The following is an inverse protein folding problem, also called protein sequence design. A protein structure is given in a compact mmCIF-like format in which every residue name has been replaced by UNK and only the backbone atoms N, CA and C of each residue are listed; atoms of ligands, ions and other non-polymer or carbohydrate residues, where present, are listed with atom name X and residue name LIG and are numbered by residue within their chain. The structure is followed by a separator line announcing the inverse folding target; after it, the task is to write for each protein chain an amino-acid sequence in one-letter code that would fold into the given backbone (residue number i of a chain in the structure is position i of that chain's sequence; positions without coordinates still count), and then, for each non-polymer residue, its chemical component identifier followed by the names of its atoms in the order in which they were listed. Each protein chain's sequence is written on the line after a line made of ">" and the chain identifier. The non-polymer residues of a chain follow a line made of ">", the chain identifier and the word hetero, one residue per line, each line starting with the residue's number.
data_IF_224190601572
#
_entry.id   IF_224190601572
#
_cell.length_a   1.000
_cell.length_b   1.000
_cell.length_c   1.000
_cell.angle_alpha   90.00
_cell.angle_beta   90.00
_cell.angle_gamma   90.00
#
_symmetry.space_group_name_H-M   'P 1'
#
loop_
_entity.id
_entity.type
_entity.pdbx_description
1 polymer ?
#
# COMPACT_ATOMS: atom_id res chain seq x y z
N UNK A 1 -11.86 -3.29 -2.59
CA UNK A 1 -10.65 -2.65 -1.82
C UNK A 1 -10.23 -1.44 -2.44
N UNK A 2 -10.54 -0.23 -1.50
CA UNK A 2 -10.28 0.78 -2.74
C UNK A 2 -9.24 1.32 -1.81
N UNK A 3 -7.81 1.53 -1.94
CA UNK A 3 -6.40 1.96 -1.61
C UNK A 3 -6.75 3.14 -2.34
N UNK A 4 -6.44 4.37 -1.54
CA UNK A 4 -5.84 5.43 -2.50
C UNK A 4 -4.97 6.41 -2.70
N UNK A 5 -4.33 6.31 -3.66
CA UNK A 5 -3.00 6.90 -3.95
C UNK A 5 -3.16 8.44 -4.39
N UNK A 6 -2.69 9.55 -3.71
CA UNK A 6 -2.50 10.90 -4.54
C UNK A 6 -1.19 10.60 -5.71
N UNK A 7 -1.53 11.01 -7.16
CA UNK A 7 -0.84 11.40 -7.75
C UNK A 7 -1.58 12.74 -8.92
N UNK A 8 -0.88 13.72 -8.40
CA UNK A 8 -0.29 14.72 -9.69
C UNK A 8 0.47 14.93 -10.88
N UNK A 9 -0.89 14.46 -11.98
CA UNK A 9 -0.21 14.59 -13.27
C UNK A 9 -0.25 16.07 -13.71
N UNK A 10 0.93 16.85 -13.78
CA UNK A 10 0.50 18.42 -14.51
C UNK A 10 1.85 18.72 -15.16
N UNK A 11 1.82 18.43 -16.22
CA UNK A 11 3.16 18.80 -17.06
C UNK A 11 3.21 20.14 -17.98
N UNK A 12 4.60 20.80 -18.07
CA UNK A 12 4.95 21.50 -19.22
C UNK A 12 5.72 20.84 -19.66
N UNK A 13 6.14 20.78 -20.58
CA UNK A 13 6.64 19.65 -21.69
C UNK A 13 6.84 20.74 -22.88
N UNK A 14 8.34 20.27 -22.93
CA UNK A 14 8.81 20.87 -24.98
C UNK A 14 8.06 19.51 -25.48
N UNK A 15 7.72 19.76 -27.06
CA UNK A 15 7.01 18.91 -28.05
C UNK A 15 8.21 19.59 -29.19
N UNK A 16 8.00 18.29 -29.77
CA UNK A 16 8.73 18.75 -31.06
C UNK A 16 8.06 17.61 -32.30
N UNK A 17 6.92 18.01 -32.98
CA UNK A 17 5.92 17.61 -34.09
C UNK A 17 6.54 17.51 -35.62
N UNK A 18 6.64 16.29 -36.20
CA UNK A 18 6.43 16.07 -37.31
C UNK A 18 4.71 15.81 -37.93
N UNK A 19 4.79 16.76 -38.64
CA UNK A 19 3.07 16.28 -39.46
C UNK A 19 3.25 16.00 -41.03
N UNK A 20 3.34 14.91 -41.39
CA UNK A 20 2.61 14.71 -43.12
C UNK A 20 1.22 14.86 -43.75
N UNK A 21 0.82 15.78 -44.36
CA UNK A 21 -0.27 16.02 -45.17
C UNK A 21 -0.93 15.35 -46.01
N UNK A 22 -1.34 14.44 -46.53
CA UNK A 22 -2.25 13.10 -47.51
C UNK A 22 -2.58 14.22 -48.33
N UNK A 23 -2.39 14.83 -49.40
CA UNK A 23 -2.54 15.66 -50.35
C UNK A 23 -3.64 15.16 -51.63
N UNK A 24 -4.60 14.24 -51.12
CA UNK A 24 -5.45 12.95 -51.95
C UNK A 24 -6.65 12.96 -51.59
N UNK A 25 -7.50 13.50 -50.49
CA UNK A 25 -8.85 12.98 -49.98
C UNK A 25 -9.54 14.19 -50.56
N UNK A 26 -10.21 14.97 -51.48
CA UNK A 26 -11.15 15.61 -51.64
C UNK A 26 -12.41 15.00 -51.51
N UNK A 27 -13.00 15.66 -50.48
CA UNK A 27 -14.35 15.04 -50.19
C UNK A 27 -15.65 16.08 -51.01
N UNK A 28 -15.84 15.48 -52.36
CA UNK A 28 -16.74 16.35 -53.19
C UNK A 28 -17.98 15.67 -52.43
N UNK A 29 -18.87 17.09 -51.63
CA UNK A 29 -20.24 16.65 -51.01
C UNK A 29 -21.03 17.97 -51.29
N UNK A 30 -21.85 18.29 -52.60
CA UNK A 30 -23.05 19.04 -52.83
C UNK A 30 -23.61 19.13 -51.29
N UNK A 31 -22.92 20.14 -50.32
CA UNK A 31 -24.31 20.59 -49.49
C UNK A 31 -24.31 21.96 -48.91
N UNK A 32 -24.59 23.38 -49.77
CA UNK A 32 -24.43 24.27 -48.81
C UNK A 32 -24.39 24.72 -47.35
N UNK A 33 -23.38 24.64 -46.70
CA UNK A 33 -23.50 25.65 -45.61
C UNK A 33 -21.90 25.85 -45.53
N UNK A 34 -21.92 27.75 -44.96
CA UNK A 34 -20.24 28.19 -44.94
C UNK A 34 -19.40 28.28 -45.91
N UNK A 35 -19.51 29.26 -46.75
CA UNK A 35 -18.49 30.01 -47.44
C UNK A 35 -16.99 30.70 -47.18
N UNK A 36 -16.24 29.21 -46.57
CA UNK A 36 -15.12 29.25 -45.72
C UNK A 36 -14.14 29.27 -47.14
N UNK A 37 -13.32 30.08 -47.88
CA UNK A 37 -12.68 29.85 -48.81
C UNK A 37 -11.14 29.48 -48.65
N UNK A 38 -11.11 27.87 -48.32
CA UNK A 38 -9.99 26.90 -48.47
C UNK A 38 -10.41 25.49 -48.25
N UNK A 39 -9.76 24.56 -49.15
CA UNK A 39 -9.69 23.67 -49.54
C UNK A 39 -9.29 22.97 -48.43
N UNK A 40 -9.98 22.16 -47.59
CA UNK A 40 -9.58 20.96 -46.03
C UNK A 40 -8.45 20.36 -46.49
N UNK A 41 -7.62 19.63 -45.36
CA UNK A 41 -6.94 18.82 -45.81
C UNK A 41 -6.80 18.04 -44.74
N UNK A 42 -6.55 16.34 -44.90
CA UNK A 42 -6.00 15.75 -43.66
C UNK A 42 -4.76 15.53 -43.71
N UNK A 43 -4.28 15.42 -42.32
CA UNK A 43 -2.47 15.09 -41.87
C UNK A 43 -2.51 14.05 -41.02
N UNK A 44 -1.50 13.40 -40.75
CA UNK A 44 -0.96 12.33 -39.59
C UNK A 44 0.10 13.27 -38.86
N UNK A 45 0.55 13.30 -38.04
CA UNK A 45 1.87 13.89 -37.49
C UNK A 45 1.84 12.92 -36.29
N UNK A 46 3.17 12.83 -35.80
CA UNK A 46 4.11 12.36 -34.43
C UNK A 46 4.47 13.09 -33.94
N UNK A 47 4.50 13.61 -32.04
CA UNK A 47 4.18 14.28 -31.84
C UNK A 47 5.89 13.64 -30.07
N UNK A 48 6.94 14.29 -30.26
CA UNK A 48 7.94 13.51 -29.72
C UNK A 48 8.21 14.60 -28.51
N UNK A 49 7.41 14.22 -27.33
CA UNK A 49 7.52 15.15 -25.97
C UNK A 49 7.90 14.62 -24.79
N UNK A 50 9.57 14.41 -24.38
CA UNK A 50 10.08 14.19 -23.07
C UNK A 50 9.22 14.24 -22.27
N UNK A 51 9.14 13.30 -21.14
CA UNK A 51 8.54 13.26 -20.12
C UNK A 51 9.23 12.96 -18.79
N UNK A 52 9.35 14.00 -18.25
CA UNK A 52 10.02 14.50 -16.99
C UNK A 52 9.04 13.61 -15.53
N UNK A 53 9.65 13.06 -14.79
CA UNK A 53 8.24 12.43 -13.73
C UNK A 53 8.53 13.42 -12.80
N UNK A 54 7.09 14.18 -12.69
CA UNK A 54 6.52 15.33 -11.60
C UNK A 54 6.01 14.67 -10.47
N UNK A 55 5.83 13.40 -10.51
CA UNK A 55 4.90 12.56 -9.52
C UNK A 55 5.67 12.54 -8.27
N UNK A 56 4.95 13.33 -7.12
CA UNK A 56 5.63 13.65 -5.96
C UNK A 56 4.77 13.83 -5.11
N UNK A 57 5.24 13.08 -3.65
CA UNK A 57 4.16 12.71 -2.66
C UNK A 57 3.23 11.95 -2.84
N UNK A 58 3.74 10.94 -3.42
CA UNK A 58 2.78 9.50 -3.80
C UNK A 58 2.73 8.92 -2.42
N UNK A 59 1.45 8.41 -1.99
CA UNK A 59 1.32 7.78 -0.82
C UNK A 59 0.66 7.04 -1.18
N UNK A 60 0.41 5.65 -0.40
CA UNK A 60 -0.87 4.48 -0.46
C UNK A 60 -1.42 3.92 0.57
N UNK A 61 -2.76 4.12 0.62
CA UNK A 61 -3.25 3.78 2.14
C UNK A 61 -4.54 2.93 1.87
N UNK A 62 -5.20 1.88 2.40
CA UNK A 62 -6.66 1.32 2.52
C UNK A 62 -7.41 2.36 2.61
N UNK A 63 -8.51 2.45 1.84
CA UNK A 63 -9.71 3.02 2.10
C UNK A 63 -10.46 3.26 3.28
N UNK A 64 -10.29 2.50 4.37
CA UNK A 64 -11.19 2.24 5.84
C UNK A 64 -10.52 2.89 6.32
N UNK A 65 -8.69 3.55 6.39
CA UNK A 65 -8.33 4.68 6.57
C UNK A 65 -7.26 3.83 7.96
N UNK A 66 -7.95 2.11 7.86
CA UNK A 66 -6.99 1.26 8.93
C UNK A 66 -5.19 1.05 8.54
N UNK A 67 -4.75 1.66 7.69
CA UNK A 67 -3.39 1.84 7.46
C UNK A 67 -3.26 2.76 8.67
N UNK A 68 -1.61 2.07 9.69
CA UNK A 68 -0.98 2.91 10.06
C UNK A 68 0.39 3.43 9.47
N UNK A 69 0.99 2.62 8.85
CA UNK A 69 2.42 2.68 8.03
C UNK A 69 2.39 1.63 6.84
N UNK A 70 2.98 2.25 5.90
CA UNK A 70 3.41 1.13 4.91
C UNK A 70 5.27 1.02 5.09
N UNK A 71 5.06 -0.36 4.54
CA UNK A 71 6.43 -0.87 4.85
C UNK A 71 7.05 -1.67 3.28
N UNK A 72 8.22 -1.69 3.01
CA UNK A 72 8.81 -2.27 1.44
C UNK A 72 9.14 -3.47 1.65
N UNK A 73 9.24 -4.03 0.75
CA UNK A 73 9.97 -5.73 0.77
C UNK A 73 10.87 -5.47 0.43
N UNK A 74 11.88 -6.08 1.29
CA UNK A 74 12.97 -6.28 1.23
C UNK A 74 13.91 -7.07 0.31
N UNK A 75 14.94 -7.22 -0.19
CA UNK A 75 15.33 -7.64 -1.32
C UNK A 75 16.19 -8.87 -1.36
N UNK A 76 16.14 -10.03 -2.14
CA UNK A 76 16.40 -11.56 -1.83
C UNK A 76 16.78 -11.59 -3.28
N UNK A 77 16.60 -11.21 -4.24
CA UNK A 77 17.12 -11.80 -5.28
C UNK A 77 16.19 -12.97 -6.10
N UNK A 78 15.01 -13.27 -5.14
CA UNK A 78 14.45 -14.27 -5.72
C UNK A 78 12.94 -13.95 -5.95
N UNK A 79 11.78 -14.87 -6.68
CA UNK A 79 10.31 -14.45 -6.49
C UNK A 79 9.89 -13.84 -4.88
N UNK A 80 9.06 -12.85 -5.02
CA UNK A 80 8.48 -12.29 -3.90
C UNK A 80 7.85 -13.73 -3.34
N UNK A 81 8.10 -13.82 -2.25
CA UNK A 81 7.81 -14.93 -1.22
C UNK A 81 6.75 -13.89 0.02
N UNK A 82 5.29 -13.91 0.22
CA UNK A 82 4.90 -12.76 0.75
C UNK A 82 4.81 -13.48 2.53
N UNK A 83 6.25 -13.13 3.12
CA UNK A 83 6.26 -13.35 4.31
C UNK A 83 6.98 -12.60 5.31
N UNK A 84 5.74 -12.67 6.24
CA UNK A 84 6.43 -11.15 7.02
C UNK A 84 7.47 -11.12 7.40
N UNK A 85 9.07 -11.93 8.08
CA UNK A 85 10.59 -11.34 7.73
C UNK A 85 10.94 -10.68 6.97
N UNK A 86 10.23 -10.39 6.00
CA UNK A 86 10.79 -10.17 4.30
C UNK A 86 10.18 -8.46 3.58
N UNK A 87 9.37 -8.23 4.86
CA UNK A 87 9.39 -6.77 4.90
C UNK A 87 9.94 -5.54 5.83
N UNK A 88 10.68 -4.30 5.19
CA UNK A 88 11.73 -3.74 5.48
C UNK A 88 10.92 -2.63 6.97
N UNK A 89 10.65 -3.48 8.22
CA UNK A 89 9.99 -3.03 9.43
C UNK A 89 10.60 -1.70 9.92
N UNK A 90 12.00 -1.26 9.85
CA UNK A 90 12.55 -0.17 10.49
C UNK A 90 12.47 0.87 9.51
N UNK A 91 11.74 0.72 7.88
CA UNK A 91 11.50 2.00 7.04
C UNK A 91 10.19 2.16 6.84
N UNK A 92 9.16 3.01 7.44
CA UNK A 92 8.19 3.06 7.64
C UNK A 92 7.98 3.90 6.84
N UNK A 93 6.99 4.33 6.01
CA UNK A 93 6.37 5.50 4.89
C UNK A 93 7.86 5.68 4.18
N UNK A 94 7.98 4.52 3.32
CA UNK A 94 9.16 4.94 2.36
C UNK A 94 8.47 6.01 1.56
N UNK A 95 9.68 7.19 1.05
CA UNK A 95 9.32 8.15 -0.17
C UNK A 95 9.27 7.15 -1.55
N UNK A 96 7.96 6.82 -1.95
CA UNK A 96 7.74 6.49 -3.24
C UNK A 96 7.90 7.17 -4.27
N UNK A 97 9.57 7.12 -5.06
CA UNK A 97 9.60 7.97 -6.47
C UNK A 97 9.39 7.41 -7.36
N UNK A 98 9.42 7.81 -8.63
CA UNK A 98 9.44 7.39 -9.99
C UNK A 98 10.27 7.81 -10.77
N UNK A 99 11.40 7.47 -11.53
CA UNK A 99 12.24 7.89 -12.88
C UNK A 99 11.69 8.41 -13.93
N UNK A 100 12.66 9.40 -14.27
CA UNK A 100 11.96 10.33 -15.54
C UNK A 100 12.12 9.54 -16.67
N UNK A 101 10.94 9.27 -17.52
CA UNK A 101 11.32 8.79 -19.12
C UNK A 101 11.14 9.23 -20.06
N UNK A 102 12.56 9.66 -20.14
CA UNK A 102 13.06 10.49 -21.62
C UNK A 102 12.87 9.74 -23.00
N UNK A 103 12.39 8.35 -22.80
CA UNK A 103 12.48 7.34 -24.22
C UNK A 103 11.11 7.09 -24.66
N UNK A 104 10.27 6.91 -24.17
CA UNK A 104 8.95 6.48 -24.01
C UNK A 104 7.03 7.18 -24.18
N UNK A 105 7.79 8.81 -24.49
CA UNK A 105 6.61 9.86 -24.68
C UNK A 105 6.30 10.26 -26.20
N UNK A 106 5.93 9.23 -26.59
CA UNK A 106 5.30 9.73 -28.02
C UNK A 106 3.93 9.38 -28.18
N UNK A 107 2.98 10.91 -28.99
CA UNK A 107 2.26 10.53 -29.05
C UNK A 107 1.90 11.12 -30.52
N UNK A 108 1.03 10.25 -31.04
CA UNK A 108 0.53 10.24 -32.78
C UNK A 108 -0.83 10.82 -32.50
N UNK A 109 -0.95 11.72 -33.18
CA UNK A 109 -1.98 12.94 -34.34
C UNK A 109 -2.59 12.14 -35.47
N UNK A 110 -3.83 12.78 -35.11
CA UNK A 110 -4.58 12.63 -37.24
C UNK A 110 -5.39 14.10 -36.87
N UNK A 111 -5.17 14.50 -37.68
CA UNK A 111 -5.72 15.93 -37.97
C UNK A 111 -6.67 16.36 -39.14
N UNK A 112 -7.52 17.10 -39.12
CA UNK A 112 -7.92 17.83 -39.90
C UNK A 112 -7.73 19.57 -39.82
N UNK A 113 -7.84 19.96 -41.07
CA UNK A 113 -7.17 21.87 -41.19
C UNK A 113 -8.24 22.26 -42.17
N UNK A 114 -8.75 23.11 -41.98
CA UNK A 114 -9.46 24.57 -43.11
C UNK A 114 -9.25 26.08 -42.89
N UNK A 115 -8.47 26.22 -43.66
CA UNK A 115 -7.70 27.75 -43.21
C UNK A 115 -6.93 27.78 -42.23
N UNK A 116 -7.34 28.49 -40.98
CA UNK A 116 -6.27 28.53 -40.39
C UNK A 116 -6.40 27.68 -38.60
N UNK A 117 -7.63 27.82 -38.90
CA UNK A 117 -8.32 26.25 -37.87
C UNK A 117 -7.72 24.88 -38.18
N UNK A 118 -7.43 24.29 -36.97
CA UNK A 118 -7.77 22.82 -37.06
C UNK A 118 -8.18 22.08 -35.72
N UNK A 119 -8.38 20.62 -36.53
CA UNK A 119 -9.19 19.91 -35.43
C UNK A 119 -8.06 18.72 -35.04
N UNK A 120 -7.69 18.41 -33.81
CA UNK A 120 -6.44 17.18 -33.90
C UNK A 120 -7.12 16.18 -32.46
N UNK A 121 -6.90 15.03 -33.40
CA UNK A 121 -6.72 13.98 -32.22
C UNK A 121 -5.84 13.39 -31.62
N UNK A 122 -5.34 13.26 -30.38
CA UNK A 122 -4.15 12.80 -30.03
C UNK A 122 -4.05 12.14 -29.12
N UNK A 123 -3.10 10.96 -29.15
CA UNK A 123 -2.94 9.45 -28.64
C UNK A 123 -1.88 9.53 -28.01
N UNK A 124 -1.68 10.12 -26.78
CA UNK A 124 -0.27 9.94 -26.16
C UNK A 124 -0.29 8.79 -24.99
N UNK A 125 1.29 8.11 -24.51
CA UNK A 125 1.04 7.37 -23.89
C UNK A 125 2.54 7.67 -23.15
N UNK A 126 2.44 7.63 -21.57
CA UNK A 126 3.63 7.81 -21.14
C UNK A 126 4.08 6.76 -20.14
N UNK A 127 5.14 5.99 -19.53
CA UNK A 127 5.51 5.11 -18.27
C UNK A 127 6.31 5.46 -17.22
N UNK A 128 6.52 6.06 -16.48
CA UNK A 128 7.01 6.10 -15.36
C UNK A 128 7.44 5.25 -14.36
N UNK A 129 8.67 4.38 -14.56
CA UNK A 129 9.00 3.14 -13.22
C UNK A 129 9.60 3.65 -12.33
N UNK A 130 9.13 3.02 -11.08
CA UNK A 130 9.54 3.51 -9.67
C UNK A 130 10.89 3.20 -9.36
N UNK A 131 11.38 4.35 -8.92
CA UNK A 131 12.70 4.68 -8.31
C UNK A 131 12.91 3.70 -7.23
N UNK A 132 13.85 2.40 -7.02
CA UNK A 132 14.03 1.78 -5.67
C UNK A 132 14.75 2.58 -4.78
N UNK A 133 14.28 2.63 -3.37
CA UNK A 133 14.30 2.92 -2.34
C UNK A 133 16.24 3.07 -1.87
N UNK A 134 16.72 1.59 -2.49
CA UNK A 134 18.22 1.89 -1.72
C UNK A 134 18.82 2.02 -3.25
N UNK A 135 18.76 2.52 -4.08
CA UNK A 135 19.51 3.01 -5.38
C UNK A 135 21.12 3.45 -5.37
N UNK A 136 21.62 2.30 -5.43
CA UNK A 136 22.76 2.63 -5.42
C UNK A 136 23.02 2.30 -6.95
N UNK A 137 22.54 2.57 -7.67
CA UNK A 137 23.57 2.87 -9.28
C UNK A 137 23.06 1.22 -9.83
N UNK A 138 22.79 0.50 -9.40
CA UNK A 138 22.60 -0.80 -10.58
C UNK A 138 21.78 -1.84 -10.38
N UNK A 139 21.16 -1.98 -11.63
CA UNK A 139 19.88 -3.12 -11.68
C UNK A 139 18.83 -2.76 -11.41
N UNK A 140 17.55 -2.49 -12.44
CA UNK A 140 16.13 -2.42 -12.56
C UNK A 140 15.98 -3.97 -11.69
N UNK A 141 15.42 -4.11 -10.72
CA UNK A 141 14.94 -5.24 -9.77
C UNK A 141 13.81 -4.75 -9.18
N UNK A 142 12.91 -6.22 -9.65
CA UNK A 142 11.56 -6.03 -9.07
C UNK A 142 11.12 -5.87 -7.58
N UNK A 143 11.71 -6.09 -6.51
CA UNK A 143 11.52 -6.20 -5.41
C UNK A 143 10.86 -4.93 -4.79
N UNK A 144 11.56 -4.09 -4.91
CA UNK A 144 11.28 -2.67 -4.59
C UNK A 144 9.73 -1.85 -4.83
N UNK A 145 9.32 -3.18 -5.59
CA UNK A 145 7.66 -2.74 -5.83
C UNK A 145 6.52 -2.90 -5.48
N UNK A 146 6.90 -3.92 -4.52
CA UNK A 146 6.20 -4.24 -3.30
C UNK A 146 5.83 -3.46 -1.91
N UNK A 147 4.96 -3.35 -1.90
CA UNK A 147 4.42 -2.62 -0.26
C UNK A 147 3.39 -3.12 0.67
N UNK A 148 3.79 -4.14 2.20
CA UNK A 148 2.69 -4.07 3.08
C UNK A 148 2.03 -2.80 3.30
N UNK A 149 0.60 -2.50 3.71
CA UNK A 149 -0.12 -1.82 4.64
C UNK A 149 -0.33 -2.37 5.95
N UNK A 150 0.37 -1.85 6.54
CA UNK A 150 0.15 -2.53 8.07
C UNK A 150 -0.68 -1.90 8.72
N UNK A 151 -1.70 -2.39 9.97
CA UNK A 151 -2.62 -2.22 10.42
C UNK A 151 -2.10 -1.74 11.70
N UNK A 152 -2.82 -1.63 12.93
CA UNK A 152 -2.54 -1.43 14.08
C UNK A 152 -1.92 -1.96 15.17
N UNK A 153 -2.16 -3.41 14.95
CA UNK A 153 -1.26 -4.45 16.12
C UNK A 153 0.37 -4.89 15.49
N UNK A 154 0.33 -5.06 14.33
CA UNK A 154 1.76 -4.97 13.79
C UNK A 154 2.44 -3.85 13.98
N UNK A 155 1.96 -2.91 13.85
CA UNK A 155 2.50 -1.26 14.07
C UNK A 155 3.01 -1.10 15.19
N UNK A 156 2.45 -1.29 16.26
CA UNK A 156 2.52 -1.07 17.73
C UNK A 156 3.42 -2.24 18.53
N UNK A 157 3.42 -3.42 18.04
CA UNK A 157 4.51 -4.55 18.08
C UNK A 157 5.65 -4.08 17.81
N UNK A 158 5.98 -3.58 16.52
CA UNK A 158 6.91 -3.31 16.03
C UNK A 158 7.59 -2.08 16.92
N UNK A 159 6.91 -0.89 17.02
CA UNK A 159 7.27 0.51 17.13
C UNK A 159 7.28 0.10 19.09
N UNK A 160 6.67 -0.56 19.46
CA UNK A 160 6.99 -1.06 21.12
C UNK A 160 5.96 -0.12 22.13
N UNK A 161 4.93 0.09 21.34
CA UNK A 161 3.85 0.95 22.36
C UNK A 161 3.11 0.29 22.39
N UNK A 162 3.24 -0.35 24.01
CA UNK A 162 2.61 -1.56 24.55
C UNK A 162 1.30 -1.19 25.15
N UNK A 163 0.53 -0.09 25.61
CA UNK A 163 -0.30 0.38 25.83
C UNK A 163 -1.17 0.82 24.95
N UNK A 164 -0.99 1.01 23.58
CA UNK A 164 -2.33 0.74 21.86
C UNK A 164 -1.89 -0.43 21.87
N UNK A 165 -0.96 -1.16 21.97
CA UNK A 165 -1.26 -2.09 21.26
C UNK A 165 -1.93 -3.29 22.22
N UNK A 166 -1.88 -3.02 23.75
CA UNK A 166 -3.17 -4.16 24.64
C UNK A 166 -4.35 -3.36 24.18
N UNK A 167 -4.88 -2.28 24.47
CA UNK A 167 -5.86 -1.49 23.63
C UNK A 167 -6.48 -2.22 22.52
N UNK A 168 -5.66 -2.29 21.45
CA UNK A 168 -5.94 -2.72 19.76
C UNK A 168 -6.35 -4.42 20.16
N UNK A 169 -5.30 -5.11 20.72
CA UNK A 169 -5.33 -6.52 21.21
C UNK A 169 -6.64 -6.57 21.70
N UNK A 170 -7.31 -6.10 23.32
CA UNK A 170 -7.97 -6.50 23.28
C UNK A 170 -9.67 -5.84 22.67
N UNK A 171 -9.74 -5.31 21.96
CA UNK A 171 -10.90 -5.57 20.60
C UNK A 171 -10.81 -6.55 20.08
N UNK A 172 -9.95 -7.47 19.74
CA UNK A 172 -9.10 -8.81 19.30
C UNK A 172 -10.11 -9.56 19.50
N UNK A 173 -10.74 -10.63 18.88
CA UNK A 173 -11.44 -11.79 19.52
C UNK A 173 -10.57 -12.60 20.09
N UNK A 174 -11.28 -13.61 20.80
CA UNK A 174 -10.42 -14.57 21.60
C UNK A 174 -9.43 -15.80 20.35
N UNK A 175 -10.74 -15.92 19.72
CA UNK A 175 -10.66 -16.85 17.95
C UNK A 175 -9.21 -16.78 17.77
N UNK A 176 -9.29 -15.48 17.15
CA UNK A 176 -8.24 -15.03 16.24
C UNK A 176 -7.14 -14.69 16.88
N UNK A 177 -6.91 -14.70 18.29
CA UNK A 177 -5.26 -14.62 19.21
C UNK A 177 -5.49 -16.11 19.35
N UNK A 178 -5.89 -17.24 19.52
CA UNK A 178 -6.16 -18.49 19.24
C UNK A 178 -5.57 -18.94 17.92
N UNK A 179 -6.27 -18.84 17.14
CA UNK A 179 -5.41 -18.44 15.75
C UNK A 179 -3.67 -18.43 15.57
N UNK A 180 -3.48 -16.99 16.06
CA UNK A 180 -2.20 -16.10 16.13
C UNK A 180 -1.43 -17.83 17.38
N UNK A 181 -1.52 -17.50 18.51
CA UNK A 181 -1.12 -18.49 19.43
C UNK A 181 -0.50 -20.07 18.59
N UNK A 182 -1.81 -20.46 17.83
CA UNK A 182 -1.75 -21.96 16.69
C UNK A 182 -0.21 -21.24 15.72
N UNK A 183 -0.33 -20.03 14.99
CA UNK A 183 0.69 -19.84 14.02
C UNK A 183 2.42 -19.78 14.10
N UNK A 184 1.87 -19.11 15.56
CA UNK A 184 3.34 -18.88 15.98
C UNK A 184 4.12 -20.15 16.86
N UNK A 185 2.95 -20.93 17.49
CA UNK A 185 3.67 -22.62 17.85
C UNK A 185 4.42 -23.45 16.82
N UNK A 186 3.62 -23.34 15.69
CA UNK A 186 4.14 -23.82 14.76
C UNK A 186 5.49 -23.34 13.61
N UNK A 187 5.59 -21.90 13.21
CA UNK A 187 6.07 -21.40 13.04
C UNK A 187 7.42 -20.87 13.84
N UNK A 188 7.39 -20.83 14.58
CA UNK A 188 8.53 -20.20 15.81
C UNK A 188 8.21 -20.22 17.43
N UNK A 189 8.48 -21.43 17.39
CA UNK A 189 8.98 -22.04 18.62
C UNK A 189 9.27 -21.39 20.40
N UNK A 190 10.60 -20.70 19.51
CA UNK A 190 11.39 -19.97 20.75
C UNK A 190 10.64 -18.36 21.03
N UNK A 191 9.59 -18.28 20.24
CA UNK A 191 8.91 -16.93 20.27
C UNK A 191 7.62 -17.36 21.58
N UNK A 192 7.23 -18.40 21.13
CA UNK A 192 6.15 -18.93 21.63
C UNK A 192 6.71 -19.21 23.35
N UNK A 193 7.61 -19.52 23.25
CA UNK A 193 8.35 -19.83 24.56
C UNK A 193 8.15 -19.37 25.72
N UNK A 194 8.77 -17.41 25.03
CA UNK A 194 8.65 -16.12 25.42
C UNK A 194 7.65 -15.57 26.35
N UNK A 195 6.50 -16.03 25.64
CA UNK A 195 5.43 -15.47 25.29
C UNK A 195 4.38 -16.11 26.67
N UNK A 196 3.44 -15.35 27.55
CA UNK A 196 2.71 -16.05 28.55
C UNK A 196 3.48 -17.05 28.98
N UNK A 197 4.80 -16.79 29.45
CA UNK A 197 5.65 -17.79 30.24
C UNK A 197 5.36 -17.87 31.90
N UNK A 198 4.66 -19.01 32.20
CA UNK A 198 4.21 -19.24 33.15
C UNK A 198 4.84 -18.72 34.41
N UNK A 199 4.96 -18.01 35.60
CA UNK A 199 5.66 -17.67 36.79
C UNK A 199 6.41 -19.09 37.61
N UNK A 200 7.32 -18.97 38.70
CA UNK A 200 8.16 -20.21 39.06
C UNK A 200 6.49 -19.68 41.01
N UNK A 201 6.39 -21.00 41.21
CA UNK A 201 5.81 -21.12 42.46
C UNK A 201 6.29 -21.32 43.66
N UNK A 202 7.31 -21.99 43.27
CA UNK A 202 8.54 -22.97 44.41
C UNK A 202 9.54 -23.42 43.60
N UNK A 203 10.64 -23.91 44.37
CA UNK A 203 11.80 -24.16 43.05
C UNK A 203 11.57 -25.80 42.18
N UNK A 204 11.69 -25.01 41.43
CA UNK A 204 11.57 -26.05 39.91
C UNK A 204 9.99 -26.49 39.77
N UNK A 205 8.75 -25.63 39.90
CA UNK A 205 7.26 -25.35 39.66
C UNK A 205 7.16 -24.55 39.51
N UNK A 206 5.88 -24.83 38.43
CA UNK A 206 5.43 -23.42 38.18
C UNK A 206 3.72 -23.71 37.99
N UNK A 207 3.00 -22.35 37.63
CA UNK A 207 1.51 -22.11 37.50
C UNK A 207 1.32 -23.33 36.18
N UNK A 208 0.28 -23.76 36.06
CA UNK A 208 -0.52 -24.47 35.20
C UNK A 208 -1.92 -23.50 34.75
N UNK A 209 -1.86 -23.39 33.07
CA UNK A 209 -3.29 -22.77 32.34
C UNK A 209 -4.54 -23.32 32.69
N UNK A 210 -5.19 -22.68 32.85
CA UNK A 210 -6.34 -23.59 32.80
C UNK A 210 -8.14 -22.20 32.85
N UNK A 211 -9.22 -22.78 32.43
CA UNK A 211 -9.89 -21.87 32.35
C UNK A 211 -10.54 -20.82 33.72
N UNK A 212 -9.90 -21.19 34.96
CA UNK A 212 -9.89 -19.67 35.78
C UNK A 212 -9.12 -20.08 37.02
N UNK A 213 -8.41 -18.71 37.31
CA UNK A 213 -7.76 -18.91 38.41
C UNK A 213 -7.98 -19.24 39.56
N UNK A 214 -7.55 -20.30 40.54
CA UNK A 214 -7.36 -21.02 41.17
C UNK A 214 -6.42 -21.55 42.24
N UNK A 215 -5.54 -20.50 42.93
CA UNK A 215 -4.17 -20.30 43.72
C UNK A 215 -4.31 -20.52 44.97
N UNK A 216 -3.82 -21.34 45.52
CA UNK A 216 -4.45 -21.96 46.77
C UNK A 216 -3.06 -22.35 47.83
N UNK A 217 -2.72 -22.05 48.48
CA UNK A 217 -1.52 -22.03 49.68
C UNK A 217 -1.08 -23.69 50.00
N UNK A 218 -2.16 -24.29 49.48
CA UNK A 218 -2.13 -26.12 49.84
C UNK A 218 -1.43 -27.22 48.75
N UNK A 219 -1.58 -26.82 47.31
CA UNK A 219 -1.92 -27.56 46.44
C UNK A 219 -2.22 -27.54 45.07
N UNK A 220 -2.64 -26.19 44.73
CA UNK A 220 -2.64 -25.58 43.58
C UNK A 220 -2.33 -24.12 43.07
N UNK A 221 -1.72 -23.88 41.89
CA UNK A 221 -1.02 -23.29 41.06
C UNK A 221 -2.10 -22.71 39.49
N UNK A 222 -3.27 -23.03 39.89
CA UNK A 222 -4.23 -22.72 38.22
C UNK A 222 -3.91 -21.35 37.95
N UNK A 223 -4.00 -20.61 36.79
CA UNK A 223 -3.99 -19.12 36.71
C UNK A 223 -4.40 -19.29 35.06
N UNK A 224 -5.71 -18.09 35.01
CA UNK A 224 -6.46 -17.97 33.90
C UNK A 224 -5.51 -16.42 33.33
N UNK A 225 -4.60 -15.69 33.50
CA UNK A 225 -3.68 -14.67 33.34
C UNK A 225 -2.58 -15.22 32.22
N UNK A 226 -2.74 -14.46 31.43
CA UNK A 226 -1.07 -14.97 30.39
C UNK A 226 -0.08 -14.78 31.28
N UNK A 227 1.09 -15.12 30.99
CA UNK A 227 2.37 -15.35 32.68
C UNK A 227 2.17 -15.72 34.12
N UNK A 228 0.47 -15.95 34.13
CA UNK A 228 0.48 -15.76 35.59
C UNK A 228 0.81 -14.96 36.81
N UNK A 229 0.75 -14.95 37.73
CA UNK A 229 1.37 -14.19 39.06
C UNK A 229 2.08 -15.04 40.08
N UNK A 230 3.48 -14.52 40.56
CA UNK A 230 4.37 -15.46 41.47
C UNK A 230 4.01 -15.01 42.53
N UNK A 231 3.64 -16.20 42.88
CA UNK A 231 3.08 -16.68 44.48
C UNK A 231 4.04 -17.47 45.29
N UNK A 232 4.35 -16.99 46.47
CA UNK A 232 5.33 -17.66 48.02
C UNK A 232 4.62 -18.33 48.26
N UNK A 233 4.79 -19.60 49.07
CA UNK A 233 4.24 -20.44 50.08
C UNK A 233 3.37 -21.33 49.59
N UNK A 234 3.39 -21.71 48.49
CA UNK A 234 3.05 -22.61 47.70
C UNK A 234 3.62 -24.06 48.10
N UNK A 235 2.98 -24.48 49.41
CA UNK A 235 3.75 -25.95 49.33
C UNK A 235 3.33 -27.41 49.22
N UNK A 236 3.00 -27.13 47.48
CA UNK A 236 2.50 -28.74 46.76
C UNK A 236 3.56 -29.53 46.37
N UNK A 237 3.34 -30.60 47.01
CA UNK A 237 3.92 -31.79 45.96
C UNK A 237 3.31 -31.93 44.47
N UNK A 238 4.07 -32.69 43.51
CA UNK A 238 3.47 -32.83 42.35
C UNK A 238 2.52 -33.55 42.04
N UNK A 239 1.45 -33.53 41.44
CA UNK A 239 0.02 -33.50 41.48
C UNK A 239 -1.07 -32.77 40.92
N UNK A 240 -1.86 -33.32 40.09
CA UNK A 240 -2.73 -32.52 38.95
C UNK A 240 -2.78 -31.13 38.91
N UNK A 241 -2.29 -30.09 39.46
CA UNK A 241 -2.71 -28.81 39.53
C UNK A 241 -1.33 -27.94 40.04
N UNK A 242 0.11 -28.01 39.11
CA UNK A 242 0.58 -27.50 39.19
C UNK A 242 1.75 -28.31 38.29
N UNK A 243 2.56 -27.26 37.56
CA UNK A 243 3.41 -27.70 36.60
C UNK A 243 4.98 -28.38 36.86
N UNK A 244 5.65 -29.16 36.34
CA UNK A 244 7.30 -29.28 36.48
C UNK A 244 8.17 -28.71 35.49
N UNK A 245 7.25 -27.76 34.49
CA UNK A 245 7.87 -26.84 33.37
C UNK A 245 6.99 -25.83 33.30
N UNK A 246 7.63 -24.44 33.00
CA UNK A 246 6.60 -23.97 32.71
C UNK A 246 5.80 -23.73 31.54
N UNK A 247 5.16 -23.40 31.30
CA UNK A 247 3.70 -23.78 29.86
C UNK A 247 3.87 -22.06 29.15
N UNK A 248 3.28 -22.16 28.25
CA UNK A 248 3.23 -20.57 27.46
C UNK A 248 2.24 -20.53 26.37
N UNK A 249 2.67 -19.85 25.35
CA UNK A 249 1.42 -18.82 24.93
C UNK A 249 0.24 -19.90 24.17
N UNK A 250 0.98 -21.17 23.60
CA UNK A 250 0.06 -22.29 23.20
C UNK A 250 -0.44 -22.56 24.25
N UNK A 251 0.00 -23.23 25.22
CA UNK A 251 -0.85 -23.86 26.65
C UNK A 251 -1.59 -22.22 27.00
N UNK A 252 -1.60 -21.53 27.01
CA UNK A 252 -2.33 -20.86 27.51
C UNK A 252 -3.49 -20.01 26.12
N UNK A 253 -3.23 -20.39 25.21
CA UNK A 253 -4.30 -20.51 24.00
C UNK A 253 -5.79 -21.56 24.15
N UNK A 254 -4.57 -22.76 24.21
CA UNK A 254 -5.30 -24.33 24.52
C UNK A 254 -6.02 -24.05 25.59
N UNK A 255 -5.64 -23.66 26.88
CA UNK A 255 -6.06 -24.29 28.57
C UNK A 255 -7.13 -23.19 29.13
N UNK A 256 -6.50 -22.08 28.67
CA UNK A 256 -7.28 -20.97 29.16
C UNK A 256 -8.21 -20.37 28.13
N UNK A 257 -8.12 -19.49 26.85
CA UNK A 257 -8.93 -19.81 26.05
C UNK A 257 -9.77 -20.47 25.46
N UNK A 258 -9.34 -21.55 25.12
CA UNK A 258 -9.83 -23.01 24.43
C UNK A 258 -10.47 -22.70 23.47
N UNK A 259 -11.82 -22.50 22.70
CA UNK A 259 -12.03 -22.17 21.25
C UNK A 259 -11.94 -20.77 20.95
N UNK A 260 -11.26 -19.75 22.19
CA UNK A 260 -11.72 -18.58 21.68
C UNK A 260 -13.05 -17.11 22.97
N UNK A 261 -13.80 -18.50 23.33
CA UNK A 261 -14.86 -17.96 24.14
C UNK A 261 -15.02 -17.39 25.29
N UNK A 262 -13.63 -17.79 25.77
CA UNK A 262 -13.76 -17.88 27.43
C UNK A 262 -11.89 -16.73 27.95
N UNK A 263 -12.06 -16.24 29.11
CA UNK A 263 -11.05 -15.31 29.33
C UNK A 263 -10.24 -14.10 28.59
N UNK A 264 -10.97 -13.73 27.19
CA UNK A 264 -10.25 -13.03 26.71
C UNK A 264 -11.46 -11.84 26.62
N UNK A 265 -10.89 -10.42 26.49
CA UNK A 265 -9.55 -10.15 26.88
C UNK A 265 -9.28 -10.09 28.54
N UNK A 266 -10.26 -10.44 29.18
CA UNK A 266 -10.26 -10.42 30.70
C UNK A 266 -10.17 -11.37 31.16
N UNK A 267 -9.25 -12.00 32.30
CA UNK A 267 -9.04 -13.40 32.80
C UNK A 267 -10.40 -13.56 34.12
N UNK A 268 -10.55 -15.18 34.46
CA UNK A 268 -11.66 -15.49 35.41
C UNK A 268 -11.20 -15.75 36.66
N UNK A 269 -11.28 -15.78 37.52
CA UNK A 269 -10.83 -16.23 38.92
C UNK A 269 -11.98 -17.01 39.44
N UNK A 270 -11.72 -18.09 40.11
CA UNK A 270 -12.41 -18.90 41.46
C UNK A 270 -13.41 -18.66 42.12
N UNK A 271 -14.36 -18.15 42.33
CA UNK A 271 -14.95 -17.63 43.64
C UNK A 271 -16.23 -19.06 44.14
N UNK A 272 -16.33 -19.90 43.94
CA UNK A 272 -16.54 -21.11 44.46
C UNK A 272 -16.61 -21.42 45.83
N UNK A 273 -15.24 -20.93 46.40
CA UNK A 273 -15.31 -20.54 47.71
C UNK A 273 -14.66 -19.40 48.64
N UNK A 274 -15.15 -18.77 49.48
CA UNK A 274 -14.00 -17.24 49.66
C UNK A 274 -12.32 -17.10 49.84
N UNK A 275 -11.82 -19.04 49.72
CA UNK A 275 -10.13 -19.04 49.89
C UNK A 275 -10.11 -19.73 48.41
N UNK A 276 -10.87 -19.79 47.38
CA UNK A 276 -10.74 -20.49 46.14
C UNK A 276 -9.38 -20.22 45.08
N UNK A 277 -9.31 -18.66 45.69
CA UNK A 277 -8.69 -17.78 44.24
C UNK A 277 -7.17 -17.23 45.85
N UNK A 278 -6.99 -17.25 46.89
CA UNK A 278 -6.60 -16.53 47.94
C UNK A 278 -5.05 -15.76 47.34
N UNK A 279 -4.68 -16.42 46.50
CA UNK A 279 -2.89 -15.97 46.45
C UNK A 279 -2.75 -15.75 45.03
N UNK A 280 -3.81 -16.05 44.13
CA UNK A 280 -3.87 -15.67 42.87
C UNK A 280 -4.32 -14.41 41.98
N UNK A 281 -4.26 -14.42 40.85
CA UNK A 281 -4.21 -13.08 40.43
C UNK A 281 -6.22 -12.89 40.46
N UNK A 282 -6.28 -11.70 40.76
CA UNK A 282 -7.84 -11.29 40.69
C UNK A 282 -8.27 -10.60 38.75
N UNK A 283 -9.12 -10.98 38.43
CA UNK A 283 -9.44 -10.15 37.27
C UNK A 283 -9.35 -8.24 37.19
N UNK A 284 -8.92 -8.06 36.23
CA UNK A 284 -8.43 -6.66 36.05
C UNK A 284 -9.03 -6.92 34.55
N UNK A 285 -10.05 -5.27 34.36
CA UNK A 285 -9.85 -5.47 32.83
C UNK A 285 -8.67 -5.09 32.01
N UNK A 286 -9.22 -5.88 31.26
CA UNK A 286 -7.79 -6.12 29.60
C UNK A 286 -6.53 -7.29 30.34
N UNK A 287 -6.91 -7.54 31.36
CA UNK A 287 -5.05 -8.04 32.41
C UNK A 287 -4.60 -9.16 31.23
N UNK A 288 -5.26 -9.74 30.42
CA UNK A 288 -4.78 -10.62 29.40
C UNK A 288 -4.13 -9.83 28.25
N UNK A 289 -4.89 -8.90 28.02
CA UNK A 289 -4.65 -8.16 26.40
C UNK A 289 -3.24 -7.72 27.15
N UNK A 290 -3.37 -6.81 28.07
CA UNK A 290 -2.54 -6.58 28.94
C UNK A 290 -0.76 -7.21 29.36
N UNK A 291 -1.00 -8.37 29.35
CA UNK A 291 -0.46 -9.52 29.64
C UNK A 291 0.55 -9.87 28.51
N UNK A 292 -0.31 -9.86 27.43
CA UNK A 292 0.45 -10.38 26.13
C UNK A 292 1.34 -9.36 25.21
N UNK A 293 0.46 -7.78 25.27
CA UNK A 293 1.18 -7.03 25.00
C UNK A 293 2.13 -6.83 25.26
N UNK A 294 2.72 -7.03 26.93
CA UNK A 294 3.73 -6.64 27.50
C UNK A 294 4.60 -7.54 27.37
N UNK A 295 4.65 -8.74 27.13
CA UNK A 295 5.52 -9.47 26.73
C UNK A 295 5.76 -9.62 24.85
N UNK A 296 5.20 -9.32 24.07
CA UNK A 296 5.16 -8.98 22.79
C UNK A 296 6.57 -7.91 22.48
N UNK A 297 6.15 -6.94 23.38
CA UNK A 297 6.85 -5.64 23.54
C UNK A 297 8.06 -5.91 23.80
N UNK A 298 8.34 -6.63 24.30
CA UNK A 298 9.86 -6.97 25.50
C UNK A 298 10.88 -8.30 24.36
N UNK A 299 9.91 -8.49 23.26
CA UNK A 299 11.17 -9.44 22.14
C UNK A 299 11.49 -8.64 22.34
N UNK A 300 12.83 -9.41 21.19
CA UNK A 300 14.22 -8.55 20.41
C UNK A 300 13.83 -7.81 18.71
N UNK A 301 13.93 -6.88 18.67
CA UNK A 301 13.58 -6.47 17.15
C UNK A 301 13.27 -7.46 16.20
N UNK A 302 13.73 -8.43 15.62
CA UNK A 302 14.01 -9.48 14.71
C UNK A 302 12.73 -10.21 15.36
N UNK A 303 12.42 -10.72 16.26
CA UNK A 303 11.65 -11.69 16.96
C UNK A 303 10.38 -11.05 17.16
N UNK A 304 10.23 -9.56 16.81
CA UNK A 304 9.21 -8.31 16.69
C UNK A 304 8.83 -8.02 15.36
N UNK A 305 9.33 -8.19 14.27
CA UNK A 305 9.34 -8.17 12.88
C UNK A 305 8.50 -9.63 12.42
N UNK A 306 8.81 -10.60 13.27
CA UNK A 306 8.16 -11.53 13.10
C UNK A 306 6.61 -12.27 12.98
N UNK A 307 6.62 -11.24 14.47
CA UNK A 307 5.36 -11.61 15.31
C UNK A 307 4.27 -10.44 14.99
N UNK A 308 5.00 -9.06 14.53
CA UNK A 308 4.02 -8.19 13.28
C UNK A 308 3.38 -8.81 12.00
N UNK A 309 4.78 -9.54 11.39
CA UNK A 309 3.47 -10.06 10.21
C UNK A 309 3.15 -11.04 10.61
N UNK A 310 3.32 -11.29 11.77
CA UNK A 310 2.04 -12.82 11.66
C UNK A 310 0.94 -12.16 12.69
N UNK A 311 1.01 -11.09 12.74
CA UNK A 311 -0.83 -10.26 13.14
C UNK A 311 -1.17 -9.83 12.11
N UNK A 312 -0.42 -9.25 11.36
CA UNK A 312 -0.98 -8.82 9.97
C UNK A 312 -1.59 -9.82 9.42
N UNK A 313 -1.16 -11.19 8.96
CA UNK A 313 -0.97 -12.01 8.40
C UNK A 313 -2.98 -13.04 8.92
N UNK A 314 -2.61 -13.10 10.54
CA UNK A 314 -3.45 -13.80 11.14
C UNK A 314 -4.78 -13.28 11.38
N UNK A 315 -4.61 -11.79 11.95
CA UNK A 315 -5.59 -11.07 12.70
C UNK A 315 -6.12 -9.89 11.83
N UNK A 316 -5.12 -8.69 10.98
CA UNK A 316 -5.39 -7.68 10.74
C UNK A 316 -6.29 -7.63 9.15
N UNK A 317 -5.21 -9.13 8.37
CA UNK A 317 -5.44 -9.24 7.25
C UNK A 317 -5.14 -8.16 6.29
N UNK A 318 -3.44 -8.38 6.56
CA UNK A 318 -2.71 -7.06 5.64
C UNK A 318 -2.53 -6.83 4.27
N UNK A 319 -3.16 -6.07 3.89
CA UNK A 319 -2.70 -5.92 2.08
C UNK A 319 -1.74 -5.48 1.57
N UNK A 320 -1.19 -6.07 0.98
CA UNK A 320 -0.14 -5.72 -0.31
C UNK A 320 -0.54 -5.23 -1.32
N UNK A 321 0.36 -4.54 -2.05
CA UNK A 321 0.30 -3.58 -2.80
C UNK A 321 1.46 -3.86 -4.35
N UNK A 322 1.61 -4.19 -5.54
CA UNK A 322 2.39 -3.78 -6.42
C UNK A 322 2.24 -2.56 -7.21
N UNK A 323 3.63 -1.68 -7.29
CA UNK A 323 3.38 -0.51 -7.71
C UNK A 323 4.72 -0.49 -8.38
N UNK A 324 4.98 -0.96 -9.80
CA UNK A 324 5.77 -1.39 -10.66
C UNK A 324 6.24 0.40 -11.66
N UNK A 325 5.03 0.93 -11.53
CA UNK A 325 5.15 1.75 -13.03
C UNK A 325 3.68 2.45 -12.62
N UNK A 326 4.09 4.02 -12.80
CA UNK A 326 2.73 4.85 -13.34
C UNK A 326 2.63 4.72 -14.91
N UNK A 327 1.61 4.63 -14.99
CA UNK A 327 1.14 4.42 -16.78
C UNK A 327 0.16 5.87 -17.25
N UNK A 328 0.65 6.47 -18.26
CA UNK A 328 -0.52 7.49 -18.71
C UNK A 328 -1.28 6.97 -20.00
N UNK A 329 -2.22 6.57 -20.73
CA UNK A 329 -2.79 6.94 -21.81
C UNK A 329 -3.61 8.20 -21.64
N UNK A 330 -2.81 8.92 -22.57
CA UNK A 330 -4.27 10.26 -22.90
C UNK A 330 -4.73 9.87 -24.30
N UNK A 331 -5.74 10.61 -24.49
CA UNK A 331 -6.80 10.29 -25.33
C UNK A 331 -7.49 12.11 -25.56
N UNK A 332 -6.87 12.58 -26.43
CA UNK A 332 -7.10 14.25 -26.68
C UNK A 332 -7.69 14.76 -27.54
N UNK A 333 -8.47 15.80 -27.78
CA UNK A 333 -9.32 16.48 -28.93
C UNK A 333 -9.00 18.09 -28.90
N UNK A 334 -7.83 18.17 -29.55
CA UNK A 334 -7.72 19.81 -29.68
C UNK A 334 -8.20 20.62 -31.18
N UNK A 335 -8.92 21.68 -30.85
CA UNK A 335 -8.64 22.90 -30.93
C UNK A 335 -7.74 23.53 -31.15
N UNK A 336 -6.93 23.83 -32.53
CA UNK A 336 -6.21 24.78 -32.65
C UNK A 336 -6.30 26.00 -33.73
N UNK A 337 -5.36 26.78 -33.43
CA UNK A 337 -5.91 28.09 -34.37
C UNK A 337 -4.48 28.62 -34.83
N UNK A 338 -4.06 28.71 -36.16
CA UNK A 338 -2.68 29.15 -36.76
C UNK A 338 -2.86 31.24 -36.99
N UNK A 339 -1.83 31.40 -36.40
CA UNK A 339 -2.25 32.99 -36.37
C UNK A 339 -1.34 33.43 -37.07
N UNK A 340 -1.52 34.12 -38.32
CA UNK A 340 -1.25 34.63 -39.80
C UNK A 340 -0.18 35.51 -39.31
N UNK A 341 1.01 35.22 -40.23
CA UNK A 341 1.78 36.51 -39.63
C UNK A 341 2.37 36.87 -40.86
N UNK A 342 2.43 38.04 -41.71
CA UNK A 342 2.80 38.47 -42.75
C UNK A 342 3.97 38.45 -42.55
N UNK A 343 4.98 37.85 -43.16
CA UNK A 343 6.33 38.28 -43.50
C UNK A 343 7.50 37.21 -42.99
N UNK A 344 7.24 36.22 -42.12
CA UNK A 344 8.38 35.38 -41.64
C UNK A 344 7.54 33.77 -42.08
N UNK A 345 8.90 32.90 -42.32
CA UNK A 345 8.81 31.61 -42.54
C UNK A 345 8.15 30.80 -41.71
N UNK A 346 7.50 31.72 -40.49
CA UNK A 346 7.20 30.42 -39.14
C UNK A 346 5.99 30.90 -38.92
N UNK A 347 4.27 30.28 -38.90
CA UNK A 347 3.39 30.78 -38.04
C UNK A 347 3.21 30.18 -36.80
N UNK A 348 3.29 31.13 -35.64
CA UNK A 348 2.58 31.08 -34.51
C UNK A 348 0.94 30.05 -34.66
N UNK A 349 1.14 29.12 -33.43
CA UNK A 349 -0.47 28.63 -33.26
C UNK A 349 -0.47 28.55 -31.89
N UNK A 350 -2.03 28.60 -31.65
CA UNK A 350 -2.16 28.08 -29.77
C UNK A 350 -3.30 26.79 -30.37
N UNK A 351 -3.31 25.68 -29.51
CA UNK A 351 -4.56 24.98 -29.09
C UNK A 351 -5.08 24.52 -27.74
N UNK A 352 -6.03 24.60 -28.16
CA UNK A 352 -7.12 24.02 -26.80
C UNK A 352 -7.51 22.58 -26.38
N UNK A 353 -7.50 21.52 -25.65
CA UNK A 353 -7.74 20.23 -26.32
C UNK A 353 -8.68 19.85 -24.90
N UNK A 354 -9.32 19.02 -24.52
CA UNK A 354 -10.34 18.47 -24.09
C UNK A 354 -9.92 16.80 -24.31
N UNK A 355 -10.38 15.90 -23.06
CA UNK A 355 -10.35 14.41 -23.04
C UNK A 355 -9.96 14.01 -22.24
N UNK A 356 -9.32 12.52 -22.18
CA UNK A 356 -9.22 11.59 -20.41
C UNK A 356 -7.83 11.04 -20.62
N UNK A 357 -7.17 10.86 -19.40
CA UNK A 357 -6.06 9.99 -19.24
C UNK A 357 -6.99 8.81 -18.27
N UNK A 358 -6.28 7.57 -19.14
CA UNK A 358 -6.23 6.44 -18.65
C UNK A 358 -5.04 6.25 -17.98
N UNK A 359 -4.80 5.68 -16.12
CA UNK A 359 -3.56 5.67 -15.48
C UNK A 359 -3.75 5.07 -15.39
N UNK A 360 -2.67 4.24 -15.10
CA UNK A 360 -2.31 2.44 -14.57
C UNK A 360 -1.44 2.96 -13.50
N UNK A 361 -1.88 2.65 -11.81
CA UNK A 361 -0.57 2.41 -10.82
C UNK A 361 -0.35 1.09 -10.52
N UNK A 362 -1.21 0.31 -10.89
CA UNK A 362 -1.00 -1.58 -10.53
C UNK A 362 -1.41 -1.92 -11.66
N UNK A 363 -0.41 -3.44 -12.17
CA UNK A 363 -0.89 -3.74 -13.12
C UNK A 363 -2.14 -3.76 -13.69
N UNK A 364 -2.86 -3.93 -14.61
CA UNK A 364 -4.16 -4.38 -14.69
C UNK A 364 -5.48 -3.48 -14.52
N UNK A 365 -4.80 -2.61 -13.95
CA UNK A 365 -6.20 -1.64 -13.48
C UNK A 365 -5.67 -0.58 -14.04
N UNK A 366 -6.62 -0.02 -14.53
CA UNK A 366 -6.65 1.61 -15.33
C UNK A 366 -8.00 2.41 -15.17
N UNK A 367 -7.75 3.35 -14.60
CA UNK A 367 -8.53 4.47 -14.07
C UNK A 367 -8.87 5.73 -14.57
N UNK A 368 -9.95 6.13 -15.59
CA UNK A 368 -10.43 6.96 -16.78
C UNK A 368 -10.22 8.37 -15.39
N UNK A 369 -9.51 9.22 -16.25
CA UNK A 369 -9.78 10.43 -15.42
C UNK A 369 -9.72 11.46 -16.42
N UNK A 370 -10.88 13.13 -16.67
CA UNK A 370 -10.50 14.04 -17.75
C UNK A 370 -9.31 14.45 -17.37
N UNK A 371 -9.28 15.12 -18.60
CA UNK A 371 -8.25 16.09 -19.07
C UNK A 371 -7.77 17.35 -19.49
N UNK A 372 -7.77 18.35 -19.50
CA UNK A 372 -7.43 19.46 -20.59
C UNK A 372 -5.92 19.55 -21.04
N UNK A 373 -5.74 20.34 -22.45
CA UNK A 373 -4.37 20.08 -22.35
C UNK A 373 -4.24 22.04 -23.19
N UNK A 374 -3.20 22.67 -23.08
CA UNK A 374 -3.03 23.74 -23.81
C UNK A 374 -1.71 23.85 -24.29
N UNK A 375 -1.76 24.01 -25.68
CA UNK A 375 -0.78 23.88 -26.44
C UNK A 375 -0.32 25.15 -27.10
N UNK A 376 0.49 25.28 -27.38
CA UNK A 376 1.12 27.17 -27.94
C UNK A 376 2.58 26.72 -28.88
N UNK A 377 2.35 27.57 -30.42
CA UNK A 377 4.68 26.96 -30.51
C UNK A 377 4.29 27.87 -31.82
N UNK A 378 5.45 27.13 -32.38
CA UNK A 378 5.70 28.18 -34.06
C UNK A 378 5.71 26.82 -34.97
N UNK A 379 5.19 26.67 -35.87
CA UNK A 379 5.06 25.77 -37.35
C UNK A 379 5.88 26.61 -38.28
N UNK A 380 6.72 25.49 -38.58
CA UNK A 380 7.17 26.00 -40.00
C UNK A 380 7.09 24.76 -41.10
N UNK A 381 7.08 25.55 -42.49
CA UNK A 381 6.37 24.49 -43.58
C UNK A 381 8.04 24.05 -44.17
N UNK A 382 8.05 22.90 -44.24
CA UNK A 382 9.31 22.18 -44.26
C UNK A 382 9.70 21.82 -46.25
N UNK A 383 8.53 21.67 -46.27
CA UNK A 383 7.79 20.88 -47.85
C UNK A 383 5.87 21.63 -47.78
N UNK A 384 5.62 21.23 -49.18
CA UNK A 384 3.88 21.59 -49.01
C UNK A 384 3.28 20.52 -48.46
N UNK A 385 4.00 19.49 -48.30
CA UNK A 385 3.44 18.25 -47.73
C UNK A 385 3.70 18.04 -46.07
N UNK A 386 4.64 18.39 -45.61
CA UNK A 386 5.55 18.03 -44.53
C UNK A 386 5.61 19.50 -43.79
N UNK A 387 5.30 19.65 -42.60
CA UNK A 387 4.94 20.69 -41.36
C UNK A 387 5.74 20.19 -40.49
N UNK A 388 6.98 20.94 -39.18
CA UNK A 388 7.39 21.03 -38.64
C UNK A 388 7.49 21.46 -37.31
N UNK A 389 6.33 21.45 -36.47
CA UNK A 389 6.23 22.00 -34.88
C UNK A 389 7.18 22.17 -33.85
N UNK A 390 7.22 23.00 -33.61
CA UNK A 390 7.90 22.79 -32.07
C UNK A 390 7.64 23.98 -31.36
N UNK A 391 6.93 23.38 -30.22
CA UNK A 391 6.57 24.41 -28.54
C UNK A 391 6.16 23.94 -27.66
N UNK A 392 5.44 24.65 -26.86
CA UNK A 392 5.34 24.09 -25.49
C UNK A 392 3.87 23.50 -25.28
N UNK A 393 3.74 22.38 -24.45
CA UNK A 393 2.03 22.04 -24.04
C UNK A 393 2.18 22.37 -22.20
N UNK A 394 1.08 22.75 -21.67
CA UNK A 394 0.43 22.12 -20.44
C UNK A 394 -0.52 21.55 -20.57
N UNK A 395 -0.24 20.21 -19.52
CA UNK A 395 -1.52 18.83 -19.96
C UNK A 395 -1.60 18.59 -18.41
N UNK A 396 -3.01 18.78 -17.98
CA UNK A 396 -3.61 18.27 -16.64
C UNK A 396 -4.85 17.65 -16.39
N UNK A 397 -4.31 16.55 -15.80
CA UNK A 397 -5.73 15.68 -15.21
C UNK A 397 -6.41 16.42 -14.35
N UNK A 398 -7.90 15.90 -14.08
CA UNK A 398 -8.78 16.71 -14.05
C UNK A 398 -9.03 15.88 -12.22
N UNK A 399 -8.78 16.77 -11.15
CA UNK A 399 -9.21 15.73 -10.15
C UNK A 399 -8.69 15.78 -8.74
N UNK A 400 -8.55 15.41 -7.73
CA UNK A 400 -8.02 15.21 -6.25
C UNK A 400 -6.53 14.65 -6.51
N UNK A 401 -6.27 14.20 -7.38
CA UNK A 401 -4.95 13.24 -7.64
C UNK A 401 -5.55 11.58 -7.18
N UNK A 402 -6.77 11.57 -6.33
CA UNK A 402 -7.25 10.08 -5.89
C UNK A 402 -7.14 8.88 -6.98
N UNK A 403 -6.53 8.14 -6.43
CA UNK A 403 -7.00 6.96 -7.70
C UNK A 403 -7.39 5.69 -6.78
N UNK A 404 -8.40 5.40 -6.77
CA UNK A 404 -9.27 4.52 -5.92
C UNK A 404 -9.28 2.97 -6.34
N UNK A 405 -9.80 1.94 -5.52
CA UNK A 405 -10.07 0.51 -5.97
C UNK A 405 -8.94 -0.46 -6.55
N UNK A 406 -7.61 0.13 -6.25
CA UNK A 406 -6.46 -0.36 -6.46
C UNK A 406 -6.65 -1.85 -6.06
N UNK A 407 -5.93 -2.75 -7.08
CA UNK A 407 -6.22 -4.71 -6.25
C UNK A 407 -4.77 -4.48 -5.55
N UNK A 408 -5.58 -5.75 -4.65
CA UNK A 408 -4.24 -5.88 -3.67
C UNK A 408 -4.34 -7.03 -3.12
N UNK A 409 -3.30 -8.14 -2.35
CA UNK A 409 -3.14 -9.19 -2.37
C UNK A 409 -3.03 -9.26 -0.79
N UNK A 410 -3.84 -10.50 -0.12
CA UNK A 410 -3.80 -10.40 1.83
C UNK A 410 -2.24 -11.51 1.69
N UNK A 411 -1.26 -10.80 2.70
CA UNK A 411 -0.52 -11.69 3.29
C UNK A 411 -0.10 -12.86 3.28
#
# INVERSE_FOLDING_TARGET
>A
MRSRSKLFLGSVMMSMAIVMAGNDVRAHDDVSALDTGGAGYFYVGLDYSPAFSKIRDFSIRESTGETKAVYPYLKDGKSVKLESHKFDWNTPDPRIGFKDNMLVAMEGSVGYGIGGARVELEIGYERFKTKGIRDSGSKEDDADTVYLLAKELAYDVVTGQTDNLAAALAKTSGKDIVQFAKAVEISYPNIDGKVCRTKSVDSGKYNTYGTMSAMKSTDSAVVAVCGGKTASGINGTTGEKIAASPEFLRDFAGKTLGDGSKNWPTSTEDKSNGNANQHGPKPVTNDNAKAVAGDLTKLTTEEKTIVAGLLAKTIEGGEVVEIRAVSSTSVMVNACYDLLSEGLGVVPYACVGLGGNFVGVVDGHITPKLAYRLKAGLSYQLSPEISAFAGGFYHRVVGDGVYDDLPAQLL
#
